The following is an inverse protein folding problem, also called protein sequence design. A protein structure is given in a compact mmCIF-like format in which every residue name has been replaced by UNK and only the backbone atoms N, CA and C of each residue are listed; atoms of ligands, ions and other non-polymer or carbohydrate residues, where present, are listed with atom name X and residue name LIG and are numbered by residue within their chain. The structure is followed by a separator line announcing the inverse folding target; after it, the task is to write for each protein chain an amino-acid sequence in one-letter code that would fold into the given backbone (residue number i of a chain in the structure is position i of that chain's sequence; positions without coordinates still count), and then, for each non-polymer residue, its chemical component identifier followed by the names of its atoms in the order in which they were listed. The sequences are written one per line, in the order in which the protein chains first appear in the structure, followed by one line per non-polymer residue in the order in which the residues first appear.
data_IF_893437981574
#
_entry.id   IF_893437981574
#
_cell.length_a   1.000
_cell.length_b   1.000
_cell.length_c   1.000
_cell.angle_alpha   90.00
_cell.angle_beta   90.00
_cell.angle_gamma   90.00
#
_symmetry.space_group_name_H-M   'P 1'
#
loop_
_entity.id
_entity.type
_entity.pdbx_description
1 polymer ?
#
# COMPACT_ATOMS: atom_id res chain seq x y z
N UNK A 1 -27.30 -2.56 -16.73
CA UNK A 1 -26.77 -3.34 -15.87
C UNK A 1 -27.93 -4.06 -15.14
N UNK A 2 -28.40 -5.14 -14.73
CA UNK A 2 -28.88 -5.84 -13.97
C UNK A 2 -28.49 -6.44 -12.77
N UNK A 3 -29.35 -6.25 -11.54
CA UNK A 3 -29.25 -6.75 -10.39
C UNK A 3 -27.96 -8.41 -10.62
N UNK A 4 -28.59 -9.51 -11.56
CA UNK A 4 -28.44 -10.60 -11.69
C UNK A 4 -26.95 -10.50 -12.32
N UNK A 5 -27.02 -10.06 -13.36
CA UNK A 5 -25.88 -9.60 -14.07
C UNK A 5 -24.52 -8.72 -12.84
N UNK A 6 -24.92 -8.04 -12.42
CA UNK A 6 -23.73 -7.39 -11.35
C UNK A 6 -23.53 -8.91 -10.39
N UNK A 7 -24.65 -9.34 -9.51
CA UNK A 7 -23.50 -10.25 -9.06
C UNK A 7 -23.24 -11.27 -9.71
N UNK A 8 -23.84 -11.82 -10.71
CA UNK A 8 -23.01 -12.97 -11.14
C UNK A 8 -21.17 -12.43 -11.60
N UNK A 9 -21.21 -11.34 -12.00
CA UNK A 9 -20.24 -10.31 -12.19
C UNK A 9 -19.05 -10.96 -10.95
N UNK A 10 -19.92 -9.91 -9.95
CA UNK A 10 -19.23 -9.93 -8.60
C UNK A 10 -18.81 -11.25 -8.01
N UNK A 11 -19.46 -11.95 -8.07
CA UNK A 11 -19.27 -13.79 -7.47
C UNK A 11 -17.89 -14.10 -8.70
N UNK A 12 -17.87 -13.71 -9.84
CA UNK A 12 -16.63 -14.30 -11.13
C UNK A 12 -15.60 -13.67 -9.85
N UNK A 13 -15.29 -12.35 -9.99
CA UNK A 13 -13.97 -11.53 -9.54
C UNK A 13 -13.96 -11.66 -7.89
N UNK A 14 -14.58 -12.18 -7.12
CA UNK A 14 -14.73 -12.59 -5.92
C UNK A 14 -14.35 -14.20 -5.81
N UNK A 15 -14.61 -14.81 -6.44
CA UNK A 15 -14.06 -16.55 -6.69
C UNK A 15 -13.12 -16.95 -5.86
N UNK A 16 -12.45 -16.58 -5.71
CA UNK A 16 -10.72 -16.50 -4.76
C UNK A 16 -10.95 -16.27 -3.34
N UNK A 17 -12.33 -15.69 -2.52
CA UNK A 17 -12.28 -15.68 -1.23
C UNK A 17 -12.96 -17.30 -0.51
N UNK A 18 -12.79 -17.68 0.27
CA UNK A 18 -13.23 -18.71 1.44
C UNK A 18 -15.14 -18.75 0.77
N UNK A 19 -15.34 -19.97 0.19
CA UNK A 19 -16.93 -19.78 0.10
C UNK A 19 -17.61 -19.01 1.15
N UNK A 20 -17.80 -19.11 2.10
CA UNK A 20 -18.40 -18.83 2.80
C UNK A 20 -18.59 -17.21 2.78
N UNK A 21 -17.35 -16.76 3.24
CA UNK A 21 -17.09 -15.49 2.87
C UNK A 21 -17.57 -14.68 1.86
N UNK A 22 -17.96 -15.16 0.56
CA UNK A 22 -18.13 -15.70 -0.76
C UNK A 22 -19.75 -14.97 -0.93
N UNK A 23 -20.53 -15.89 0.41
CA UNK A 23 -21.61 -16.10 -0.39
C UNK A 23 -22.30 -14.74 0.69
N UNK A 24 -21.27 -14.66 1.63
CA UNK A 24 -22.01 -13.29 2.78
C UNK A 24 -21.51 -12.11 2.45
N UNK A 25 -20.76 -12.16 1.09
CA UNK A 25 -20.58 -10.73 0.44
C UNK A 25 -21.23 -10.47 -0.52
N UNK A 26 -21.81 -11.23 -1.61
CA UNK A 26 -23.13 -11.56 -2.39
C UNK A 26 -24.20 -11.35 -1.77
N UNK A 27 -24.80 -12.34 -0.65
CA UNK A 27 -26.18 -11.69 -0.10
C UNK A 27 -26.19 -10.30 0.51
N UNK A 28 -25.07 -9.90 1.39
CA UNK A 28 -24.33 -8.37 1.77
C UNK A 28 -24.80 -7.50 0.64
N UNK A 29 -24.58 -7.43 -0.75
CA UNK A 29 -24.35 -6.31 -1.94
C UNK A 29 -25.77 -6.93 -2.04
N UNK A 30 -26.57 -7.83 -2.39
CA UNK A 30 -28.14 -8.18 -2.88
C UNK A 30 -28.87 -7.24 -2.38
N UNK A 31 -28.95 -7.58 -0.81
CA UNK A 31 -30.06 -6.67 0.63
C UNK A 31 -29.69 -5.62 0.08
N UNK A 32 -28.70 -4.76 0.39
CA UNK A 32 -28.22 -3.32 0.15
C UNK A 32 -28.46 -2.45 -1.44
N UNK A 33 -28.87 -3.36 -2.28
CA UNK A 33 -29.14 -3.43 -3.38
C UNK A 33 -30.76 -3.37 -3.78
N UNK A 34 -31.20 -4.24 -2.98
CA UNK A 34 -32.78 -4.36 -2.82
C UNK A 34 -33.49 -3.21 -1.54
N UNK A 35 -32.97 -3.10 -0.86
CA UNK A 35 -32.88 -1.62 0.31
C UNK A 35 -33.10 -0.51 -0.52
N UNK A 36 -32.67 -0.19 -1.42
CA UNK A 36 -32.26 1.19 -2.40
C UNK A 36 -33.49 0.54 -3.36
N UNK A 37 -33.48 0.16 -4.14
CA UNK A 37 -34.81 -0.49 -4.57
C UNK A 37 -36.48 -0.20 -3.65
N UNK A 38 -36.21 -0.41 -2.34
CA UNK A 38 -37.18 -0.10 -1.07
C UNK A 38 -37.57 1.27 -1.00
N UNK A 39 -36.53 2.08 -1.24
CA UNK A 39 -36.77 3.57 -0.98
C UNK A 39 -36.80 4.10 -2.04
N UNK A 40 -37.30 3.41 -3.71
CA UNK A 40 -37.98 4.14 -4.59
C UNK A 40 -37.17 3.97 -6.18
N UNK A 41 -35.57 3.74 -5.67
CA UNK A 41 -34.83 4.24 -6.80
C UNK A 41 -34.67 3.08 -7.70
N UNK A 42 -34.75 3.24 -9.19
CA UNK A 42 -34.36 2.09 -9.65
C UNK A 42 -33.02 1.29 -9.94
N UNK A 43 -33.47 0.09 -10.30
CA UNK A 43 -32.32 -0.66 -10.33
C UNK A 43 -30.94 -0.12 -11.14
N UNK A 44 -30.96 0.23 -12.13
CA UNK A 44 -30.15 1.31 -12.85
C UNK A 44 -29.45 2.23 -11.74
N UNK A 45 -29.89 3.39 -10.97
CA UNK A 45 -29.39 4.44 -10.10
C UNK A 45 -28.89 3.49 -8.80
N UNK A 46 -29.66 2.52 -8.00
CA UNK A 46 -29.36 2.27 -7.01
C UNK A 46 -28.41 1.00 -7.32
N UNK A 47 -28.01 0.94 -9.17
CA UNK A 47 -26.18 -0.11 -9.25
C UNK A 47 -25.32 0.78 -9.86
N UNK A 48 -25.94 2.48 -9.52
CA UNK A 48 -24.46 3.43 -10.08
C UNK A 48 -24.47 4.41 -8.49
N UNK A 49 -25.61 3.93 -7.53
CA UNK A 49 -24.76 4.74 -5.89
C UNK A 49 -23.74 3.47 -5.46
N UNK A 50 -24.26 2.54 -5.71
CA UNK A 50 -23.41 1.22 -5.34
C UNK A 50 -21.43 1.16 -5.91
N UNK A 51 -22.05 1.85 -7.08
CA UNK A 51 -20.34 1.40 -7.87
C UNK A 51 -20.42 0.07 -8.93
N UNK A 52 -19.36 -0.19 -9.48
CA UNK A 52 -19.06 -1.19 -10.71
C UNK A 52 -18.94 -2.15 -9.99
N UNK A 53 -18.94 -3.35 -10.65
CA UNK A 53 -18.79 -4.98 -10.21
C UNK A 53 -17.47 -5.08 -9.90
N UNK A 54 -16.05 -4.23 -10.53
CA UNK A 54 -14.99 -4.22 -10.56
C UNK A 54 -14.94 -3.02 -8.94
N UNK A 55 -15.13 -1.75 -9.08
CA UNK A 55 -15.20 -0.98 -7.95
C UNK A 55 -15.84 -1.85 -6.47
N UNK A 56 -16.81 -2.66 -7.04
CA UNK A 56 -17.20 -3.42 -5.46
C UNK A 56 -15.66 -4.64 -5.18
N UNK A 57 -15.64 -5.53 -6.26
CA UNK A 57 -14.61 -6.07 -6.17
C UNK A 57 -13.15 -5.38 -5.33
N UNK A 58 -13.11 -4.89 -5.84
CA UNK A 58 -11.71 -3.92 -5.44
C UNK A 58 -11.73 -3.60 -3.90
N UNK A 59 -12.96 -2.95 -3.40
CA UNK A 59 -13.22 -2.72 -2.13
C UNK A 59 -12.85 -3.66 -1.29
N UNK A 60 -13.95 -4.92 -1.47
CA UNK A 60 -13.63 -6.28 -0.72
C UNK A 60 -12.41 -6.80 -0.82
N UNK A 61 -11.37 -6.89 -1.95
CA UNK A 61 -10.31 -7.64 -1.98
C UNK A 61 -9.24 -6.92 -1.06
N UNK A 62 -9.57 -5.40 -1.13
CA UNK A 62 -8.78 -4.42 -0.12
C UNK A 62 -8.56 -4.64 1.28
N UNK A 63 -9.79 -4.82 1.31
CA UNK A 63 -10.70 -5.06 2.83
C UNK A 63 -10.15 -6.49 3.62
N UNK A 64 -10.18 -7.52 2.85
CA UNK A 64 -9.79 -8.74 2.98
C UNK A 64 -8.54 -9.08 3.68
N UNK A 65 -8.36 -9.78 5.03
CA UNK A 65 -6.69 -10.18 5.53
C UNK A 65 -6.40 -11.10 4.23
N UNK A 66 -5.29 -11.11 3.83
CA UNK A 66 -4.37 -11.90 3.07
C UNK A 66 -4.43 -13.58 3.45
N UNK A 67 -4.00 -13.83 5.01
CA UNK A 67 -4.34 -15.19 5.58
C UNK A 67 -5.62 -15.96 5.38
N UNK A 68 -6.43 -15.17 5.05
CA UNK A 68 -8.19 -15.65 5.34
C UNK A 68 -7.82 -16.37 3.49
N UNK A 69 -7.32 -15.38 2.39
CA UNK A 69 -7.78 -15.93 1.02
C UNK A 69 -6.18 -17.20 1.02
N UNK A 70 -5.11 -16.38 1.71
CA UNK A 70 -4.18 -18.12 1.43
C UNK A 70 -4.52 -19.60 2.21
N UNK A 71 -5.26 -18.98 3.42
CA UNK A 71 -5.82 -20.21 4.02
C UNK A 71 -6.75 -21.27 2.90
N UNK A 72 -7.86 -20.38 2.18
CA UNK A 72 -8.75 -20.89 1.74
C UNK A 72 -7.79 -21.53 0.42
N UNK A 73 -6.91 -20.83 -0.63
CA UNK A 73 -5.99 -21.48 -1.95
C UNK A 73 -5.09 -22.48 -1.22
N UNK A 74 -4.63 -23.08 -0.32
CA UNK A 74 -3.51 -23.41 0.39
C UNK A 74 -4.06 -24.85 0.69
N UNK A 75 -5.60 -24.39 0.83
CA UNK A 75 -6.55 -26.27 1.27
C UNK A 75 -6.40 -27.12 0.15
N UNK A 76 -5.75 -27.98 -0.10
CA UNK A 76 -5.69 -28.67 -1.33
C UNK A 76 -7.00 -29.40 -2.08
N UNK A 77 -7.31 -29.49 -3.14
CA UNK A 77 -8.45 -29.40 -3.47
C UNK A 77 -8.82 -30.98 -3.62
N UNK A 78 -7.50 -31.62 -4.09
CA UNK A 78 -7.52 -33.03 -4.14
C UNK A 78 -6.49 -33.90 -3.47
N UNK A 79 -6.47 -35.03 -2.93
CA UNK A 79 -5.63 -35.78 -2.55
C UNK A 79 -4.05 -35.73 -3.36
N UNK A 80 -3.15 -35.26 -2.68
CA UNK A 80 -1.81 -35.60 -3.51
C UNK A 80 -1.56 -36.93 -3.90
N UNK A 81 -0.96 -37.33 -4.83
CA UNK A 81 -0.38 -38.75 -5.10
C UNK A 81 1.08 -38.88 -4.58
N UNK A 82 1.24 -39.91 -3.84
CA UNK A 82 2.45 -40.16 -3.24
C UNK A 82 3.79 -39.75 -3.89
N UNK A 83 4.11 -39.83 -5.23
CA UNK A 83 4.64 -39.42 -6.59
C UNK A 83 4.79 -38.00 -6.60
N UNK A 84 3.42 -37.18 -6.73
CA UNK A 84 3.65 -35.96 -6.46
C UNK A 84 4.74 -35.34 -5.29
N UNK A 85 4.33 -35.91 -4.14
CA UNK A 85 4.96 -35.28 -3.29
C UNK A 85 6.68 -35.74 -3.21
N UNK A 86 6.57 -36.80 -3.70
CA UNK A 86 8.30 -37.01 -3.83
C UNK A 86 9.05 -35.92 -5.14
N UNK A 87 8.15 -35.86 -5.74
CA UNK A 87 8.83 -35.38 -6.94
C UNK A 87 9.06 -33.58 -6.15
N UNK A 88 7.86 -33.27 -5.50
CA UNK A 88 7.76 -31.70 -5.01
C UNK A 88 9.09 -31.68 -3.31
N UNK A 89 9.25 -32.27 -2.90
CA UNK A 89 10.46 -32.87 -1.90
C UNK A 89 11.59 -32.76 -2.76
N UNK A 90 12.55 -33.70 -3.85
CA UNK A 90 13.03 -33.75 -4.29
C UNK A 90 13.53 -32.63 -5.00
N UNK A 91 12.37 -31.76 -5.70
CA UNK A 91 12.53 -30.63 -6.48
C UNK A 91 12.60 -29.08 -5.39
N UNK A 92 12.39 -29.32 -3.88
CA UNK A 92 12.85 -28.28 -3.05
C UNK A 92 13.88 -27.75 -3.35
N UNK A 93 14.74 -28.39 -2.37
CA UNK A 93 16.54 -27.92 -2.60
C UNK A 93 16.21 -26.97 -4.28
N UNK A 94 15.68 -26.75 -5.13
CA UNK A 94 15.88 -26.26 -6.30
C UNK A 94 14.48 -24.82 -6.44
N UNK A 95 13.72 -25.34 -5.95
CA UNK A 95 12.63 -24.46 -6.66
C UNK A 95 12.83 -23.34 -5.58
N UNK A 96 13.13 -23.38 -4.01
CA UNK A 96 12.71 -22.92 -2.43
C UNK A 96 13.71 -21.75 -2.35
N UNK A 97 15.15 -22.04 -2.86
CA UNK A 97 15.84 -20.87 -3.24
C UNK A 97 15.29 -19.96 -4.11
N UNK A 98 14.85 -20.06 -5.39
CA UNK A 98 14.84 -19.44 -6.20
C UNK A 98 13.03 -18.97 -5.91
N UNK A 99 12.32 -19.51 -4.58
CA UNK A 99 11.51 -18.38 -4.33
C UNK A 99 11.33 -17.67 -3.10
N UNK A 100 12.55 -17.77 -2.46
CA UNK A 100 13.26 -16.89 -1.46
C UNK A 100 14.06 -16.19 -1.96
N UNK A 101 14.57 -15.92 -3.16
CA UNK A 101 15.46 -14.88 -3.75
C UNK A 101 14.31 -13.84 -4.11
N UNK A 102 12.49 -14.51 -5.12
CA UNK A 102 11.81 -14.20 -5.59
C UNK A 102 11.23 -12.84 -3.94
N UNK A 103 11.24 -13.47 -3.11
CA UNK A 103 10.07 -13.15 -2.09
C UNK A 103 11.36 -11.72 -1.49
N UNK A 104 12.61 -12.21 -1.40
CA UNK A 104 14.16 -11.26 -0.67
C UNK A 104 14.08 -9.58 -1.65
N UNK A 105 13.94 -9.91 -3.26
CA UNK A 105 14.03 -9.08 -4.32
C UNK A 105 12.59 -7.99 -3.84
N UNK A 106 11.50 -8.79 -3.89
CA UNK A 106 10.32 -7.39 -3.36
C UNK A 106 10.73 -6.77 -2.21
N UNK A 107 10.86 -7.55 -0.91
CA UNK A 107 11.47 -6.95 0.08
C UNK A 107 12.74 -5.75 0.12
N UNK A 108 13.67 -5.91 -0.57
CA UNK A 108 14.53 -4.84 -1.42
C UNK A 108 14.30 -4.04 -1.87
N UNK A 109 13.85 -3.92 -2.81
CA UNK A 109 12.89 -3.34 -3.92
C UNK A 109 11.68 -2.28 -2.38
N UNK A 110 10.97 -2.47 -1.52
CA UNK A 110 10.14 -2.08 -0.68
C UNK A 110 11.17 -1.34 0.23
N UNK A 111 12.68 -1.43 0.48
CA UNK A 111 13.28 -1.15 1.75
C UNK A 111 13.83 -0.04 1.08
N UNK A 112 14.15 -0.24 -0.43
CA UNK A 112 14.87 0.90 -1.10
C UNK A 112 13.94 1.91 -1.25
N UNK A 113 12.75 1.90 -1.23
CA UNK A 113 11.51 2.96 -1.83
C UNK A 113 11.58 3.44 -0.32
N UNK A 114 11.31 3.28 0.87
CA UNK A 114 11.10 3.68 2.03
C UNK A 114 12.65 4.99 2.27
N UNK A 115 13.71 3.96 1.60
CA UNK A 115 14.90 4.58 2.64
C UNK A 115 15.27 6.03 1.96
N UNK A 116 14.34 6.36 0.34
CA UNK A 116 14.99 7.52 0.06
C UNK A 116 13.80 8.24 1.07
N UNK A 117 12.45 7.95 1.12
CA UNK A 117 11.60 8.75 2.38
C UNK A 117 12.51 8.90 3.40
N UNK A 118 13.71 8.10 4.32
CA UNK A 118 14.18 8.18 5.46
C UNK A 118 14.98 9.34 5.28
N UNK A 119 15.80 8.99 4.04
CA UNK A 119 17.20 9.73 3.54
C UNK A 119 16.42 11.39 3.16
N UNK A 120 15.12 11.54 2.80
CA UNK A 120 14.34 13.03 3.07
C UNK A 120 14.66 13.95 4.09
N UNK A 121 14.01 12.77 5.38
CA UNK A 121 13.88 13.01 6.67
C UNK A 121 14.74 13.57 7.55
N UNK A 122 15.88 12.81 6.78
CA UNK A 122 16.97 13.21 7.36
C UNK A 122 17.84 14.21 7.06
N UNK A 123 17.73 14.51 5.67
CA UNK A 123 18.62 15.77 5.48
C UNK A 123 17.89 17.07 5.44
N UNK A 124 15.99 16.57 6.26
CA UNK A 124 15.51 17.64 6.61
C UNK A 124 15.96 18.35 7.95
N UNK A 125 15.74 17.29 9.03
CA UNK A 125 16.69 17.27 10.19
C UNK A 125 17.85 17.75 10.67
N UNK A 126 18.83 17.60 9.62
CA UNK A 126 20.10 18.05 9.37
C UNK A 126 19.80 19.77 8.86
N UNK A 127 19.01 20.18 7.91
CA UNK A 127 18.54 21.53 7.91
C UNK A 127 18.30 22.47 9.13
N UNK A 128 17.41 21.77 9.94
CA UNK A 128 16.94 22.04 10.62
C UNK A 128 18.03 22.35 11.96
N UNK A 129 18.56 21.39 12.24
CA UNK A 129 19.89 21.50 13.25
C UNK A 129 20.54 22.44 12.94
N UNK A 130 21.11 22.86 11.67
CA UNK A 130 22.15 23.85 10.85
C UNK A 130 21.92 25.03 11.06
N UNK A 131 20.33 25.41 10.94
CA UNK A 131 19.49 26.72 10.98
C UNK A 131 19.60 27.10 13.11
N UNK A 132 19.41 26.21 13.59
CA UNK A 132 19.66 26.16 15.24
C UNK A 132 21.29 26.44 15.32
N UNK A 133 22.28 25.79 14.66
CA UNK A 133 23.77 25.96 14.92
C UNK A 133 23.82 27.29 14.41
N UNK A 134 23.25 27.83 13.82
CA UNK A 134 23.91 28.84 12.81
C UNK A 134 23.46 30.22 13.85
N UNK A 135 21.94 30.02 13.97
CA UNK A 135 21.66 31.32 15.68
C UNK A 135 22.89 31.23 16.66
N UNK A 136 22.67 30.15 16.93
CA UNK A 136 23.58 30.10 18.10
C UNK A 136 25.15 30.36 17.87
N UNK A 137 25.73 29.91 16.83
CA UNK A 137 27.06 30.19 16.50
C UNK A 137 27.54 31.95 16.12
N UNK A 138 26.04 32.53 15.70
CA UNK A 138 26.34 34.00 15.34
C UNK A 138 26.14 34.25 16.76
N UNK A 139 25.28 34.15 17.52
CA UNK A 139 25.36 35.00 19.10
C UNK A 139 26.58 34.91 19.74
N UNK A 140 27.57 33.61 19.92
CA UNK A 140 28.45 33.14 20.22
C UNK A 140 29.57 34.63 19.74
N UNK A 141 29.71 34.12 18.40
CA UNK A 141 30.73 35.12 17.44
C UNK A 141 30.40 36.84 17.79
N UNK A 142 29.42 37.20 18.13
CA UNK A 142 29.17 38.33 18.50
C UNK A 142 29.71 39.08 19.92
N UNK A 143 29.78 38.02 21.11
CA UNK A 143 30.16 38.12 21.60
C UNK A 143 31.75 38.02 21.69
N UNK A 144 32.44 38.23 21.25
CA UNK A 144 34.12 37.78 20.44
C UNK A 144 34.46 38.71 20.00
N UNK A 145 33.37 39.64 19.54
CA UNK A 145 33.54 41.31 18.33
C UNK A 145 33.30 40.66 16.82
N UNK A 146 33.66 39.26 16.41
CA UNK A 146 33.55 38.83 15.16
C UNK A 146 32.24 39.28 14.20
N UNK A 147 32.08 40.53 14.12
CA UNK A 147 30.56 40.94 13.85
C UNK A 147 30.45 40.28 12.33
N UNK A 148 31.51 39.99 11.19
CA UNK A 148 31.42 39.41 10.40
C UNK A 148 30.56 38.18 9.99
N UNK A 149 31.73 37.60 10.87
CA UNK A 149 31.92 36.25 10.68
C UNK A 149 30.37 35.68 11.36
N UNK A 150 29.70 36.47 12.51
CA UNK A 150 28.74 36.54 13.11
C UNK A 150 27.28 36.50 12.14
N UNK A 151 27.59 37.90 11.05
CA UNK A 151 26.38 37.76 10.13
C UNK A 151 26.39 36.50 9.17
N UNK A 152 27.58 36.45 9.05
CA UNK A 152 27.79 34.75 8.00
C UNK A 152 26.83 33.82 8.72
N UNK A 153 27.38 33.36 10.03
CA UNK A 153 26.70 32.88 10.40
C UNK A 153 25.09 32.77 10.28
N UNK A 154 24.46 33.61 10.48
CA UNK A 154 22.78 34.06 10.84
C UNK A 154 22.67 34.01 9.60
N UNK A 155 23.24 34.32 8.01
CA UNK A 155 22.90 33.80 7.01
C UNK A 155 22.77 32.79 6.78
N UNK A 156 24.04 31.82 7.28
CA UNK A 156 23.63 30.50 6.39
C UNK A 156 22.52 29.42 7.14
N UNK A 157 22.11 30.07 9.13
CA UNK A 157 20.92 29.81 9.30
C UNK A 157 19.97 30.11 9.03
N UNK A 158 19.44 31.35 8.26
CA UNK A 158 18.69 31.60 7.84
C UNK A 158 17.97 30.65 6.01
N UNK A 159 18.93 30.67 5.48
CA UNK A 159 19.31 29.78 4.58
C UNK A 159 18.75 27.96 4.79
N UNK A 160 19.45 27.50 5.74
CA UNK A 160 19.14 26.12 6.54
C UNK A 160 17.92 26.18 6.42
N UNK A 161 17.23 27.65 7.18
CA UNK A 161 15.85 27.14 7.63
C UNK A 161 14.76 27.35 6.77
N UNK A 162 14.86 28.31 5.07
CA UNK A 162 14.66 28.48 4.17
C UNK A 162 14.48 27.16 3.42
N UNK A 163 15.29 26.57 3.47
CA UNK A 163 15.34 25.46 2.81
C UNK A 163 14.41 23.81 3.50
N UNK A 164 14.94 24.41 4.59
CA UNK A 164 14.28 22.94 5.54
C UNK A 164 12.62 23.24 5.48
N UNK A 165 12.35 24.26 5.38
CA UNK A 165 10.37 24.93 5.23
C UNK A 165 10.03 24.01 3.95
N UNK A 166 11.03 24.52 3.12
CA UNK A 166 11.00 24.20 1.18
C UNK A 166 10.63 22.87 1.29
N UNK A 167 11.64 21.75 1.70
CA UNK A 167 11.76 20.65 1.85
C UNK A 167 11.10 19.81 2.52
N UNK A 168 9.96 20.39 3.58
CA UNK A 168 9.37 19.22 4.68
C UNK A 168 7.69 19.19 3.31
N UNK A 169 7.57 20.36 2.31
CA UNK A 169 6.63 20.23 1.60
C UNK A 169 7.02 18.87 0.99
N UNK A 170 8.29 18.56 0.27
CA UNK A 170 8.69 17.84 -0.54
C UNK A 170 8.39 16.22 0.20
N UNK A 171 8.96 16.33 1.64
CA UNK A 171 8.97 14.85 2.21
C UNK A 171 7.50 14.72 2.36
N UNK A 172 6.53 15.63 2.61
CA UNK A 172 5.52 15.25 3.08
C UNK A 172 5.21 15.24 1.35
N UNK A 173 4.98 15.48 0.34
CA UNK A 173 4.40 14.84 -1.08
C UNK A 173 5.26 13.31 -1.26
N UNK A 174 6.74 13.59 -0.58
CA UNK A 174 6.95 11.89 -1.14
C UNK A 174 6.41 10.84 -0.39
N UNK A 175 6.29 11.54 1.08
CA UNK A 175 5.51 10.33 1.76
C UNK A 175 4.12 10.02 1.19
N UNK A 176 3.33 10.58 0.81
CA UNK A 176 1.78 10.81 0.11
C UNK A 176 1.99 9.71 -1.10
N UNK A 177 3.18 10.07 -2.05
CA UNK A 177 3.21 9.39 -3.27
C UNK A 177 3.85 7.79 -2.97
N UNK A 178 4.69 7.66 -2.32
CA UNK A 178 5.31 6.07 -1.62
C UNK A 178 4.22 5.50 -0.87
N UNK A 179 3.38 6.08 0.23
CA UNK A 179 2.06 5.38 0.48
C UNK A 179 1.56 4.49 -0.31
N UNK A 180 0.81 5.90 -1.40
CA UNK A 180 -0.16 5.00 -2.50
C UNK A 180 0.48 4.37 -3.65
N UNK A 181 2.20 4.24 -3.53
CA UNK A 181 2.51 3.22 -4.61
C UNK A 181 2.59 2.07 -3.87
N UNK A 182 3.18 1.92 -2.68
CA UNK A 182 3.27 0.87 -1.89
C UNK A 182 1.89 0.10 -1.78
N UNK A 183 0.67 0.82 -1.74
CA UNK A 183 -0.91 0.37 -1.81
C UNK A 183 -1.73 -0.59 -2.87
N UNK A 184 -0.57 0.29 -4.07
CA UNK A 184 -1.05 0.13 -5.54
C UNK A 184 -0.26 -1.09 -5.87
N UNK A 185 1.17 -1.54 -5.25
CA UNK A 185 1.44 -2.72 -5.52
C UNK A 185 0.94 -3.90 -4.34
N UNK A 186 0.62 -3.96 -3.69
CA UNK A 186 -0.26 -4.79 -2.37
C UNK A 186 -1.15 -4.70 -2.84
N UNK A 187 -2.20 -3.90 -3.46
CA UNK A 187 -3.85 -3.99 -4.05
C UNK A 187 -3.15 -5.11 -5.58
N UNK A 188 -2.21 -5.05 -6.09
CA UNK A 188 -1.81 -5.81 -7.75
C UNK A 188 -1.44 -7.07 -6.97
N UNK A 189 -0.72 -7.22 -6.01
CA UNK A 189 -0.56 -8.74 -5.60
C UNK A 189 -1.43 -9.69 -5.21
N UNK A 190 -2.46 -8.72 -4.23
CA UNK A 190 -3.18 -9.44 -3.59
C UNK A 190 -4.67 -10.05 -5.26
N UNK A 191 -4.97 -9.02 -5.92
CA UNK A 191 -5.53 -8.91 -7.28
C UNK A 191 -4.62 -10.15 -7.73
N UNK A 192 -3.89 -10.50 -7.75
CA UNK A 192 -2.72 -11.36 -8.89
C UNK A 192 -3.29 -13.23 -8.31
N UNK A 193 -3.53 -12.55 -6.76
CA UNK A 193 -3.70 -14.03 -5.75
C UNK A 193 -4.67 -14.65 -6.07
N UNK A 194 -6.01 -13.42 -6.41
CA UNK A 194 -7.59 -13.48 -5.55
C UNK A 194 -7.77 -14.37 -7.85
N UNK A 195 -7.24 -13.51 -8.72
CA UNK A 195 -7.62 -13.68 -10.22
C UNK A 195 -7.01 -15.20 -10.73
N UNK A 196 -6.07 -15.43 -10.22
CA UNK A 196 -5.53 -16.96 -10.66
C UNK A 196 -6.70 -17.74 -10.33
N UNK A 197 -7.31 -18.51 -11.60
CA UNK A 197 -8.31 -19.56 -11.80
C UNK A 197 -9.43 -19.68 -10.94
#
# INVERSE_FOLDING_TARGET
MTKDKFLEELRLKLKGLPKDDLEDRIAFYSEMIDDRMEEGLSEGEALKEIGTSDEVAAKVIEKTPLTKIIKEKVKPKRALKALEIILLVLGFPLWFPVLIVFLVFILVCMISLWSVVITLWAVEGGLIVGAFNGVISALGLLFEGEYLNALAHLGLGALSAGLAIFLFFGCWAANKYTFKLTQKITFKIKKLIVGKE
#
